data_IF_001647615867
#
_entry.id   IF_001647615867
#
_cell.length_a   1.000
_cell.length_b   1.000
_cell.length_c   1.000
_cell.angle_alpha   90.00
_cell.angle_beta   90.00
_cell.angle_gamma   90.00
#
_symmetry.space_group_name_H-M   'P 1'
#
loop_
_entity.id
_entity.type
_entity.pdbx_description
1 polymer ?
#
# COMPACT_ATOMS: atom_id res chain seq x y z
N UNK A 1 11.83 -8.70 -18.71
CA UNK A 1 10.62 -9.27 -19.82
C UNK A 1 10.82 -10.95 -19.53
N UNK A 2 11.79 -11.97 -20.11
CA UNK A 2 11.97 -13.24 -20.17
C UNK A 2 10.90 -13.87 -18.72
N UNK A 3 11.76 -13.12 -17.87
CA UNK A 3 11.30 -13.79 -16.41
C UNK A 3 9.70 -13.75 -16.18
N UNK A 4 9.14 -12.46 -16.41
CA UNK A 4 7.97 -12.19 -16.15
C UNK A 4 6.92 -12.77 -17.18
N UNK A 5 7.10 -13.14 -18.61
CA UNK A 5 7.00 -14.33 -19.51
C UNK A 5 6.80 -16.04 -19.16
N UNK A 6 7.88 -16.22 -18.40
CA UNK A 6 7.97 -17.70 -17.45
C UNK A 6 6.93 -17.62 -16.47
N UNK A 7 7.19 -15.94 -15.81
CA UNK A 7 6.01 -16.44 -14.03
C UNK A 7 4.62 -16.59 -15.28
N UNK A 8 3.94 -15.54 -16.27
CA UNK A 8 2.99 -16.24 -17.00
C UNK A 8 2.81 -17.07 -17.73
N UNK A 9 3.82 -17.92 -17.90
CA UNK A 9 3.24 -19.44 -17.94
C UNK A 9 3.34 -20.72 -16.96
N UNK A 10 3.84 -20.68 -16.19
CA UNK A 10 3.85 -21.06 -15.47
C UNK A 10 2.71 -21.46 -14.51
N UNK A 11 2.39 -19.99 -13.73
CA UNK A 11 1.66 -20.06 -12.65
C UNK A 11 0.03 -20.52 -12.85
N UNK A 12 -0.08 -20.42 -13.90
CA UNK A 12 -1.32 -21.39 -14.94
C UNK A 12 -1.17 -22.82 -14.88
N UNK A 13 0.02 -22.98 -14.81
CA UNK A 13 0.09 -24.23 -15.39
C UNK A 13 0.21 -25.22 -14.15
N UNK A 14 0.45 -24.67 -12.67
CA UNK A 14 0.91 -25.13 -11.41
C UNK A 14 -0.53 -24.98 -10.94
N UNK A 15 -1.31 -23.54 -10.93
CA UNK A 15 -2.53 -23.33 -10.44
C UNK A 15 -3.65 -23.06 -11.38
N UNK A 16 -4.35 -23.89 -12.13
CA UNK A 16 -5.25 -23.68 -13.41
C UNK A 16 -6.72 -22.92 -13.25
N UNK A 17 -6.91 -22.50 -11.97
CA UNK A 17 -7.69 -21.99 -11.50
C UNK A 17 -7.52 -20.57 -10.99
N UNK A 18 -6.12 -20.37 -11.75
CA UNK A 18 -5.56 -18.68 -10.61
C UNK A 18 -6.60 -17.74 -11.95
N UNK A 19 -6.34 -16.36 -10.95
CA UNK A 19 -7.10 -15.34 -11.68
C UNK A 19 -6.15 -14.53 -12.95
N UNK A 20 -6.07 -15.20 -14.13
CA UNK A 20 -5.39 -14.87 -15.22
C UNK A 20 -5.18 -13.14 -15.63
N UNK A 21 -6.99 -12.37 -14.94
CA UNK A 21 -6.20 -11.00 -15.07
C UNK A 21 -5.02 -9.93 -13.86
N UNK A 22 -5.49 -10.89 -12.58
CA UNK A 22 -4.65 -10.36 -11.98
C UNK A 22 -3.29 -10.78 -12.18
N UNK A 23 -2.81 -12.44 -12.44
CA UNK A 23 -1.41 -12.11 -12.72
C UNK A 23 -0.58 -11.33 -13.62
N UNK A 24 -1.35 -11.01 -15.08
CA UNK A 24 -1.43 -10.41 -16.12
C UNK A 24 -1.17 -8.77 -15.73
N UNK A 25 -1.80 -8.21 -15.02
CA UNK A 25 -1.63 -6.79 -14.12
C UNK A 25 -0.94 -7.03 -13.29
N UNK A 26 -0.53 -7.87 -12.76
CA UNK A 26 0.71 -7.73 -11.90
C UNK A 26 2.13 -7.50 -12.39
N UNK A 27 2.32 -8.25 -13.98
CA UNK A 27 3.39 -8.84 -14.68
C UNK A 27 3.83 -7.71 -15.08
N UNK A 28 2.29 -6.36 -15.86
CA UNK A 28 2.46 -4.93 -16.32
C UNK A 28 3.10 -4.03 -15.33
N UNK A 29 2.54 -4.30 -14.19
CA UNK A 29 3.01 -3.08 -13.18
C UNK A 29 3.98 -3.34 -13.14
N UNK A 30 4.66 -4.41 -12.79
CA UNK A 30 6.13 -4.91 -12.18
C UNK A 30 7.33 -4.49 -13.63
N UNK A 31 6.35 -4.36 -14.88
CA UNK A 31 7.34 -4.42 -16.00
C UNK A 31 7.29 -2.72 -16.02
N UNK A 32 6.17 -1.89 -15.78
CA UNK A 32 6.13 -0.37 -15.58
C UNK A 32 7.53 -0.38 -14.89
N UNK A 33 7.52 -0.70 -13.14
CA UNK A 33 8.17 -0.31 -12.45
C UNK A 33 9.54 -0.32 -12.58
N UNK A 34 10.40 -1.54 -13.57
CA UNK A 34 11.16 -2.12 -13.72
C UNK A 34 12.12 -1.09 -14.70
N UNK A 35 11.33 -0.39 -15.92
CA UNK A 35 11.38 0.39 -16.78
C UNK A 35 11.79 1.64 -16.03
N UNK A 36 10.79 2.15 -15.37
CA UNK A 36 10.97 3.39 -14.32
C UNK A 36 12.05 3.56 -13.78
N UNK A 37 12.52 2.87 -13.07
CA UNK A 37 13.36 2.01 -11.67
C UNK A 37 14.85 2.22 -12.32
N UNK A 38 14.98 1.41 -13.52
CA UNK A 38 16.24 1.32 -14.40
C UNK A 38 16.54 2.54 -14.85
N UNK A 39 15.88 3.74 -14.83
CA UNK A 39 15.56 4.95 -15.76
C UNK A 39 16.37 5.57 -14.43
N UNK A 40 15.73 5.72 -13.22
CA UNK A 40 16.47 6.34 -11.88
C UNK A 40 17.20 5.78 -11.44
N UNK A 41 17.38 4.65 -11.02
CA UNK A 41 18.58 4.00 -10.69
C UNK A 41 18.40 2.48 -10.71
N UNK A 42 19.99 2.34 -11.70
CA UNK A 42 19.63 0.83 -12.54
C UNK A 42 20.39 0.10 -11.01
N UNK A 43 21.18 0.40 -10.40
CA UNK A 43 21.23 -0.32 -8.76
C UNK A 43 20.00 -0.68 -8.20
N UNK A 44 19.34 0.19 -7.70
CA UNK A 44 17.95 0.24 -7.06
C UNK A 44 16.80 -1.33 -8.45
N UNK A 45 16.69 -0.97 -8.89
CA UNK A 45 16.09 -1.55 -10.11
C UNK A 45 16.83 -3.39 -10.54
N UNK A 46 17.62 -3.05 -10.10
CA UNK A 46 18.83 -4.51 -10.19
C UNK A 46 18.58 -5.45 -8.99
N UNK A 47 18.30 -4.82 -7.48
CA UNK A 47 18.23 -5.26 -6.15
C UNK A 47 16.88 -5.51 -5.86
N UNK A 48 15.33 -5.12 -6.71
CA UNK A 48 14.40 -4.78 -7.06
C UNK A 48 14.02 -5.96 -7.51
N UNK A 49 14.71 -6.57 -8.84
CA UNK A 49 14.66 -7.05 -9.61
C UNK A 49 15.01 -8.96 -8.91
N UNK A 50 16.39 -9.07 -8.03
CA UNK A 50 16.47 -10.06 -7.56
C UNK A 50 15.15 -10.25 -6.30
N UNK A 51 15.06 -9.67 -5.49
CA UNK A 51 13.74 -9.40 -4.65
C UNK A 51 12.61 -10.09 -5.40
N UNK A 52 12.40 -9.33 -6.36
CA UNK A 52 10.74 -9.60 -7.07
C UNK A 52 10.97 -11.16 -7.47
N UNK A 53 12.07 -11.76 -8.40
CA UNK A 53 12.37 -12.86 -8.61
C UNK A 53 12.36 -14.53 -7.42
N UNK A 54 13.06 -14.13 -6.30
CA UNK A 54 13.04 -14.96 -5.15
C UNK A 54 11.39 -14.68 -4.68
N UNK A 55 11.04 -13.67 -4.73
CA UNK A 55 9.41 -13.54 -3.56
C UNK A 55 8.51 -14.40 -4.90
N UNK A 56 8.63 -13.82 -6.05
CA UNK A 56 7.78 -14.62 -6.70
C UNK A 56 7.82 -16.35 -6.48
N UNK A 57 9.28 -16.75 -6.50
CA UNK A 57 9.42 -18.37 -6.34
C UNK A 57 8.56 -18.71 -4.99
N UNK A 58 8.61 -17.80 -3.91
CA UNK A 58 8.39 -18.36 -2.77
C UNK A 58 7.09 -18.35 -2.42
N UNK A 59 6.01 -17.11 -3.18
CA UNK A 59 4.72 -16.97 -3.69
C UNK A 59 3.98 -18.31 -3.92
N UNK A 60 4.78 -18.83 -4.54
CA UNK A 60 3.80 -20.00 -5.62
C UNK A 60 3.74 -21.40 -4.14
N UNK A 61 3.97 -21.23 -2.98
CA UNK A 61 3.74 -22.22 -1.77
C UNK A 61 2.63 -21.18 -1.19
N UNK A 62 2.58 -20.16 -0.95
CA UNK A 62 1.60 -19.44 -0.37
C UNK A 62 -0.04 -20.16 -0.82
N UNK A 63 -0.09 -20.59 -1.86
CA UNK A 63 -1.86 -20.92 -2.12
C UNK A 63 -1.84 -22.70 -1.36
N UNK A 64 -0.90 -23.33 -1.83
CA UNK A 64 -0.46 -24.85 -1.37
C UNK A 64 -0.47 -24.68 -0.04
N UNK A 65 0.29 -23.76 0.79
CA UNK A 65 -0.45 -23.58 2.08
C UNK A 65 -1.19 -23.16 2.88
N UNK A 66 -2.34 -22.70 2.15
CA UNK A 66 -3.58 -21.65 2.70
C UNK A 66 -4.82 -22.83 1.76
N UNK A 67 -4.50 -24.24 1.58
CA UNK A 67 -5.39 -25.01 1.14
C UNK A 67 -5.13 -26.59 1.59
N UNK A 68 -4.35 -26.72 1.90
CA UNK A 68 -3.36 -27.36 2.90
C UNK A 68 -3.73 -27.51 4.77
N UNK A 69 -3.67 -26.32 5.22
CA UNK A 69 -3.97 -26.16 6.55
C UNK A 69 -5.29 -25.27 6.29
N UNK A 70 -5.95 -25.56 7.57
CA UNK A 70 -7.91 -25.00 7.57
C UNK A 70 -7.51 -24.47 8.83
N UNK A 71 -6.08 -24.40 9.41
CA UNK A 71 -5.94 -23.56 10.87
C UNK A 71 -6.44 -22.01 10.58
N UNK A 72 -6.01 -21.39 9.68
CA UNK A 72 -6.03 -20.22 9.48
C UNK A 72 -6.35 -19.16 10.33
N UNK A 73 -8.34 -19.63 10.33
CA UNK A 73 -9.18 -18.97 11.03
C UNK A 73 -9.16 -19.61 12.45
N UNK A 74 -8.56 -20.12 13.21
CA UNK A 74 -8.13 -20.32 14.74
C UNK A 74 -7.25 -19.69 14.96
N UNK A 75 -6.33 -19.12 14.75
CA UNK A 75 -5.30 -18.21 14.64
C UNK A 75 -5.27 -17.39 15.08
N UNK A 76 -6.54 -16.77 15.22
CA UNK A 76 -6.61 -14.75 14.93
C UNK A 76 -6.23 -14.29 16.33
N UNK A 77 -6.09 -14.86 17.75
CA UNK A 77 -5.40 -14.24 18.37
C UNK A 77 -3.85 -13.95 19.01
N UNK A 78 -3.23 -15.09 17.61
CA UNK A 78 -2.01 -15.07 17.61
C UNK A 78 -1.43 -13.92 16.21
N UNK A 79 -2.55 -14.26 15.36
CA UNK A 79 -1.94 -12.63 14.46
C UNK A 79 -2.33 -11.35 15.04
N UNK A 80 -3.59 -11.18 16.24
CA UNK A 80 -3.75 -9.77 16.75
C UNK A 80 -2.40 -9.37 17.71
N UNK A 81 -1.17 -11.06 18.38
CA UNK A 81 -0.48 -10.50 19.27
C UNK A 81 0.78 -10.08 18.28
N UNK A 82 0.91 -10.92 17.68
CA UNK A 82 2.42 -10.87 16.57
C UNK A 82 2.20 -9.42 16.10
N UNK A 83 0.69 -9.21 14.82
CA UNK A 83 0.49 -7.87 14.92
C UNK A 83 1.20 -6.93 15.37
N UNK A 84 0.26 -6.40 16.69
CA UNK A 84 0.79 -5.50 17.44
C UNK A 84 2.33 -5.41 18.36
N UNK A 85 2.75 -6.83 18.55
CA UNK A 85 3.97 -6.67 19.32
C UNK A 85 5.08 -6.62 17.70
N UNK A 86 5.00 -6.78 16.56
CA UNK A 86 5.76 -6.46 15.29
C UNK A 86 5.50 -4.79 15.86
N UNK A 87 4.04 -4.31 15.79
CA UNK A 87 4.57 -2.76 15.58
C UNK A 87 4.85 -2.08 16.87
N UNK A 88 4.63 -2.25 17.61
CA UNK A 88 5.32 -2.07 19.06
C UNK A 88 7.08 -2.16 19.05
N UNK A 89 7.31 -3.30 18.66
CA UNK A 89 9.13 -3.66 18.64
C UNK A 89 9.76 -2.08 17.76
N UNK A 90 8.87 -1.85 16.47
CA UNK A 90 9.39 -0.97 15.75
C UNK A 90 9.41 0.26 16.34
N UNK A 91 8.29 0.59 17.27
CA UNK A 91 8.92 2.02 17.90
C UNK A 91 9.64 2.11 19.41
N UNK A 92 9.89 0.65 19.52
CA UNK A 92 11.15 0.50 20.90
C UNK A 92 12.78 0.59 19.69
N UNK A 93 12.65 -0.07 18.79
CA UNK A 93 13.97 -0.68 18.22
C UNK A 93 13.85 -0.19 17.01
N UNK A 94 13.56 0.70 16.33
CA UNK A 94 12.98 1.41 14.86
C UNK A 94 14.27 2.21 14.65
N UNK A 95 14.55 2.51 14.10
CA UNK A 95 15.62 3.65 13.35
C UNK A 95 14.86 5.04 12.63
N UNK A 96 15.20 6.03 13.15
CA UNK A 96 14.47 7.35 13.14
C UNK A 96 14.62 7.51 11.49
N UNK A 97 13.85 7.32 10.79
CA UNK A 97 14.09 8.09 9.20
C UNK A 97 12.93 9.22 8.87
N UNK A 98 13.85 9.97 8.80
CA UNK A 98 12.53 11.55 8.27
C UNK A 98 11.88 11.91 9.45
N UNK A 99 11.95 11.80 10.81
CA UNK A 99 10.93 12.13 11.90
C UNK A 99 10.13 11.02 12.14
N UNK A 100 10.13 9.98 11.47
CA UNK A 100 9.61 8.63 11.93
C UNK A 100 10.03 7.28 11.96
N UNK A 101 9.64 6.33 13.13
CA UNK A 101 10.57 5.28 13.27
C UNK A 101 9.33 3.92 12.64
N UNK A 102 10.01 4.03 11.23
CA UNK A 102 9.36 3.18 10.24
C UNK A 102 9.89 1.72 9.67
N UNK A 103 11.17 1.52 10.45
CA UNK A 103 12.31 0.52 9.24
C UNK A 103 13.12 0.37 10.57
N UNK A 104 13.57 -1.02 10.60
CA UNK A 104 14.69 -1.75 10.95
C UNK A 104 15.18 -2.02 10.38
N UNK A 105 16.61 -1.80 10.59
CA UNK A 105 17.86 -1.98 10.03
C UNK A 105 18.37 -3.84 10.43
N UNK A 106 18.28 -4.39 9.52
CA UNK A 106 18.94 -5.96 9.67
C UNK A 106 20.52 -5.98 8.71
N UNK A 107 21.46 -6.13 8.95
CA UNK A 107 22.93 -6.48 8.03
C UNK A 107 22.70 -5.79 7.03
N UNK A 108 22.30 -4.50 6.67
CA UNK A 108 22.38 -3.56 5.34
C UNK A 108 21.04 -3.64 4.45
N UNK A 109 19.90 -4.34 5.01
CA UNK A 109 18.39 -4.73 4.53
C UNK A 109 17.78 -3.69 5.63
N UNK A 110 17.12 -2.57 4.89
CA UNK A 110 15.63 -2.13 5.97
C UNK A 110 15.07 -2.78 5.79
N UNK A 111 14.17 -3.04 6.56
CA UNK A 111 12.71 -3.78 6.87
C UNK A 111 11.54 -3.11 7.15
N UNK A 112 10.68 -2.79 6.37
CA UNK A 112 9.35 -1.73 7.28
C UNK A 112 8.20 -2.99 7.39
N UNK A 113 8.13 -3.56 9.03
CA UNK A 113 7.05 -4.07 9.68
C UNK A 113 5.50 -4.05 9.23
N UNK A 114 5.63 -2.82 9.26
CA UNK A 114 4.00 -1.98 8.99
C UNK A 114 3.19 -2.85 7.38
N UNK A 115 4.24 -3.22 6.51
CA UNK A 115 4.15 -3.56 5.46
C UNK A 115 3.80 -4.89 5.28
N UNK A 116 4.50 -6.38 6.39
CA UNK A 116 3.44 -7.41 6.35
C UNK A 116 2.54 -7.62 7.56
N UNK A 117 2.87 -6.36 8.85
CA UNK A 117 1.56 -6.68 9.56
C UNK A 117 0.07 -6.14 8.77
N UNK A 118 -0.14 -5.87 7.68
CA UNK A 118 -1.28 -5.09 7.10
C UNK A 118 -1.85 -6.49 6.50
N UNK A 119 -0.95 -7.39 6.31
CA UNK A 119 -1.36 -8.85 5.76
C UNK A 119 -1.89 -9.65 6.78
N UNK A 120 -0.73 -9.33 8.01
CA UNK A 120 -1.50 -10.35 9.58
C UNK A 120 -2.85 -9.84 10.23
N UNK A 121 -3.14 -8.40 9.98
CA UNK A 121 -3.73 -7.43 10.56
C UNK A 121 -5.08 -7.84 9.38
N UNK A 122 -5.16 -8.20 8.55
CA UNK A 122 -6.48 -8.55 7.71
C UNK A 122 -6.62 -10.16 7.89
N UNK A 123 -5.91 -11.04 8.12
CA UNK A 123 -6.09 -12.28 8.58
C UNK A 123 -7.16 -12.23 10.03
N UNK A 124 -6.76 -11.17 10.94
CA UNK A 124 -6.90 -10.67 12.12
C UNK A 124 -8.50 -10.62 12.14
N UNK A 125 -8.33 -9.44 11.58
CA UNK A 125 -9.81 -9.21 11.44
C UNK A 125 -10.61 -9.68 10.55
N UNK A 126 -10.51 -10.52 9.87
CA UNK A 126 -11.22 -11.68 8.81
C UNK A 126 -11.80 -12.85 10.04
N UNK A 127 -10.66 -13.24 10.78
CA UNK A 127 -10.76 -14.14 11.85
C UNK A 127 -11.97 -13.93 13.50
N UNK A 128 -11.94 -12.40 13.18
CA UNK A 128 -12.67 -11.75 14.43
C UNK A 128 -13.99 -11.58 13.86
N UNK A 129 -14.65 -11.39 12.86
CA UNK A 129 -15.52 -10.96 11.91
C UNK A 129 -16.09 -12.40 11.37
N UNK A 130 -15.51 -13.48 10.89
CA UNK A 130 -16.03 -14.75 10.72
C UNK A 130 -16.78 -15.66 11.16
N UNK A 131 -16.01 -15.35 12.88
CA UNK A 131 -16.30 -15.95 14.30
C UNK A 131 -18.32 -15.47 14.65
N UNK A 132 -18.43 -13.84 14.02
CA UNK A 132 -19.73 -13.92 15.11
C UNK A 132 -19.44 -11.83 14.81
N UNK A 133 -20.46 -11.50 13.89
CA UNK A 133 -20.83 -10.29 13.61
C UNK A 133 -21.96 -9.44 14.77
N UNK A 134 -22.00 -10.04 15.96
CA UNK A 134 -22.65 -9.77 16.99
C UNK A 134 -22.07 -8.73 17.65
N UNK A 135 -22.74 -7.16 18.32
CA UNK A 135 -22.39 -6.05 18.65
C UNK A 135 -21.13 -5.95 19.47
N UNK A 136 -21.49 -7.07 20.38
CA UNK A 136 -19.76 -7.15 21.23
C UNK A 136 -18.29 -7.37 21.12
N UNK A 137 -18.24 -8.49 19.91
CA UNK A 137 -17.46 -9.22 19.10
C UNK A 137 -16.86 -7.88 18.06
N UNK A 138 -18.26 -7.26 17.78
CA UNK A 138 -17.88 -5.72 16.38
C UNK A 138 -17.13 -5.09 17.63
N UNK A 139 -17.31 -4.52 18.94
CA UNK A 139 -16.71 -3.18 19.47
C UNK A 139 -15.18 -3.87 19.95
N UNK A 140 -15.35 -5.41 20.84
CA UNK A 140 -14.00 -6.06 20.80
C UNK A 140 -13.04 -5.44 19.41
N UNK A 141 -13.44 -6.05 18.05
CA UNK A 141 -12.71 -5.82 17.23
C UNK A 141 -12.31 -4.65 16.45
N UNK A 142 -13.03 -3.22 17.03
CA UNK A 142 -12.50 -2.04 16.81
C UNK A 142 -11.88 -1.74 17.70
N UNK A 143 -12.21 -1.85 19.07
CA UNK A 143 -10.88 -1.64 20.05
C UNK A 143 -9.76 -2.16 19.66
N UNK A 144 -9.65 -3.35 19.34
CA UNK A 144 -8.18 -3.93 19.08
C UNK A 144 -7.66 -3.62 17.41
N UNK A 145 -8.41 -3.24 16.65
CA UNK A 145 -8.08 -2.42 15.43
C UNK A 145 -7.65 -1.13 15.74
N UNK A 146 -8.12 -0.31 16.51
CA UNK A 146 -7.86 1.05 17.18
C UNK A 146 -6.69 1.05 17.57
N UNK A 147 -5.86 -0.10 18.45
CA UNK A 147 -4.80 0.00 18.96
C UNK A 147 -3.77 0.18 17.56
N UNK A 148 -3.88 -0.71 16.71
CA UNK A 148 -3.24 -0.93 15.75
C UNK A 148 -2.82 0.37 14.89
N UNK A 149 -3.89 1.21 14.98
CA UNK A 149 -3.61 2.80 14.38
C UNK A 149 -3.20 3.36 15.11
N UNK A 150 -3.42 3.93 16.24
CA UNK A 150 -2.77 4.51 17.35
C UNK A 150 -1.24 4.28 17.22
N UNK A 151 -0.93 2.86 17.23
CA UNK A 151 0.48 2.35 17.17
C UNK A 151 0.93 3.41 16.17
N UNK A 152 0.40 3.02 14.94
CA UNK A 152 1.15 3.30 13.59
C UNK A 152 0.84 5.05 13.57
N UNK A 153 0.29 5.59 14.42
CA UNK A 153 0.48 7.33 14.72
C UNK A 153 0.80 7.70 15.36
N UNK A 154 1.95 7.06 16.46
CA UNK A 154 2.41 7.29 17.50
C UNK A 154 3.99 7.16 16.90
N UNK A 155 4.07 6.48 15.66
CA UNK A 155 5.12 6.35 14.77
C UNK A 155 5.37 6.96 14.26
N UNK A 156 4.22 7.54 13.45
CA UNK A 156 4.30 8.79 12.80
C UNK A 156 3.99 8.45 11.33
N UNK A 157 3.33 7.18 11.41
CA UNK A 157 2.92 6.45 9.86
C UNK A 157 2.01 6.68 9.63
N UNK A 158 1.12 7.79 9.56
CA UNK A 158 0.05 8.24 8.99
C UNK A 158 -0.76 7.35 7.93
N UNK A 159 0.02 7.38 7.24
CA UNK A 159 -0.49 6.74 5.52
C UNK A 159 -0.39 5.45 6.14
N UNK A 160 -0.17 4.79 6.93
CA UNK A 160 -0.13 2.71 7.08
C UNK A 160 -1.65 3.02 7.64
N UNK A 161 -1.45 3.84 9.01
CA UNK A 161 -2.75 4.37 10.04
C UNK A 161 -3.55 4.11 9.04
N UNK A 162 -4.20 5.34 8.16
CA UNK A 162 -4.85 5.47 7.28
C UNK A 162 -5.34 3.96 6.49
N UNK A 163 -4.72 3.46 5.90
CA UNK A 163 -4.69 2.53 5.13
C UNK A 163 -5.31 1.18 6.30
N UNK A 164 -4.92 0.60 7.00
CA UNK A 164 -5.25 -0.15 8.50
C UNK A 164 -7.25 0.02 8.62
N UNK A 165 -7.09 1.45 9.21
CA UNK A 165 -8.29 2.11 9.32
C UNK A 165 -9.38 1.85 8.01
N UNK A 166 -9.03 2.23 6.83
CA UNK A 166 -9.97 1.92 5.67
C UNK A 166 -10.25 0.35 5.31
N UNK A 167 -8.93 -0.47 5.40
CA UNK A 167 -9.27 -1.95 5.48
C UNK A 167 -10.20 -2.36 6.72
N UNK A 168 -10.21 -2.06 7.95
CA UNK A 168 -11.32 -2.20 8.91
C UNK A 168 -12.33 -2.18 8.46
N UNK A 169 -12.90 -0.89 8.14
CA UNK A 169 -13.99 -0.45 7.95
C UNK A 169 -14.71 -1.30 6.82
N UNK A 170 -14.25 -1.15 5.73
CA UNK A 170 -14.79 -1.95 4.55
C UNK A 170 -14.87 -3.78 4.85
N UNK A 171 -13.90 -4.38 5.64
CA UNK A 171 -14.41 -5.80 6.33
C UNK A 171 -15.54 -5.47 6.98
N UNK A 172 -15.33 -4.55 8.23
CA UNK A 172 -16.94 -4.45 9.03
C UNK A 172 -18.41 -4.57 8.39
N UNK A 173 -17.85 -3.43 7.20
CA UNK A 173 -19.70 -3.16 6.19
C UNK A 173 -19.62 -4.65 5.29
N UNK A 174 -18.90 -5.50 4.72
CA UNK A 174 -18.79 -6.76 4.66
C UNK A 174 -19.07 -7.28 5.16
N UNK A 175 -18.86 -7.29 6.39
CA UNK A 175 -19.02 -8.51 7.20
C UNK A 175 -20.41 -8.66 7.68
N UNK A 176 -20.57 -7.44 8.53
CA UNK A 176 -21.72 -7.09 8.83
C UNK A 176 -23.19 -6.45 7.98
N UNK A 177 -22.89 -6.31 6.76
CA UNK A 177 -23.78 -5.73 5.02
C UNK A 177 -24.44 -4.53 5.63
N UNK A 178 -23.98 -3.84 6.86
CA UNK A 178 -24.74 -2.83 7.32
C UNK A 178 -23.93 -1.45 7.29
N UNK A 179 -24.23 -0.88 6.33
CA UNK A 179 -24.06 0.73 5.55
C UNK A 179 -23.99 1.64 6.59
N UNK A 180 -24.81 1.67 7.99
CA UNK A 180 -24.37 2.73 8.84
C UNK A 180 -23.11 2.62 9.87
N UNK A 181 -22.34 1.40 9.61
CA UNK A 181 -21.00 1.44 10.03
C UNK A 181 -19.87 1.83 8.95
N UNK A 182 -20.20 2.39 7.82
CA UNK A 182 -19.28 3.16 6.71
C UNK A 182 -19.68 4.54 7.38
N UNK A 183 -20.43 5.30 7.53
CA UNK A 183 -20.71 5.85 8.18
C UNK A 183 -20.28 6.43 9.47
N UNK A 184 -20.65 5.66 10.38
CA UNK A 184 -19.81 5.91 11.42
C UNK A 184 -18.19 6.29 11.46
N UNK A 185 -18.13 5.19 10.98
CA UNK A 185 -16.45 5.09 10.73
C UNK A 185 -15.66 6.57 9.64
N UNK A 186 -16.28 6.78 8.65
CA UNK A 186 -16.01 8.27 8.02
C UNK A 186 -16.59 9.57 8.84
N UNK A 187 -17.06 9.47 9.99
CA UNK A 187 -17.31 10.79 10.69
C UNK A 187 -16.26 10.11 11.92
N UNK A 188 -16.03 9.33 12.14
CA UNK A 188 -14.84 8.71 12.85
C UNK A 188 -13.65 9.43 12.67
N UNK A 189 -13.21 9.08 11.61
CA UNK A 189 -11.68 9.70 10.83
C UNK A 189 -11.77 11.05 10.32
N UNK A 190 -12.62 11.82 10.11
CA UNK A 190 -12.83 12.95 9.72
C UNK A 190 -12.69 14.04 11.22
N UNK A 191 -13.14 13.28 12.50
CA UNK A 191 -13.27 13.61 14.26
C UNK A 191 -11.42 13.29 14.16
N UNK A 192 -10.90 12.37 13.99
CA UNK A 192 -9.87 11.74 14.24
C UNK A 192 -9.03 12.66 13.48
N UNK A 193 -8.53 13.33 12.18
CA UNK A 193 -8.29 13.86 11.11
C UNK A 193 -7.82 15.16 11.74
N UNK A 194 -9.05 16.00 11.93
CA UNK A 194 -8.88 17.44 13.01
C UNK A 194 -8.35 16.57 14.42
N UNK A 195 -8.34 16.20 14.96
CA UNK A 195 -7.51 15.89 16.29
C UNK A 195 -5.74 15.82 15.96
N UNK A 196 -6.09 14.88 14.71
CA UNK A 196 -4.59 15.18 14.36
C UNK A 196 -3.70 16.02 13.94
N UNK A 197 -4.36 17.25 13.10
CA UNK A 197 -4.34 18.44 12.89
C UNK A 197 -3.69 19.20 13.63
N UNK A 198 -4.42 19.17 15.18
CA UNK A 198 -4.63 19.81 16.38
C UNK A 198 -3.24 19.32 16.88
N UNK A 199 -2.74 18.04 17.25
CA UNK A 199 -1.99 17.58 18.01
C UNK A 199 -0.15 17.75 17.34
N UNK A 200 -0.84 17.34 15.85
CA UNK A 200 0.40 16.78 15.76
C UNK A 200 1.44 17.91 15.04
N UNK A 201 2.38 18.59 14.77
CA UNK A 201 3.00 19.64 14.21
C UNK A 201 3.60 19.00 12.85
N UNK A 202 4.06 17.63 12.58
CA UNK A 202 3.93 17.24 10.85
C UNK A 202 2.98 17.13 10.50
N UNK A 203 1.51 16.79 10.87
CA UNK A 203 0.34 17.34 10.09
C UNK A 203 -0.13 18.49 9.83
N UNK A 204 -0.15 19.53 10.60
CA UNK A 204 0.18 20.49 10.33
C UNK A 204 1.60 21.22 9.01
N UNK A 205 2.04 20.80 9.15
CA UNK A 205 3.27 21.22 8.03
C UNK A 205 2.79 20.16 6.80
N UNK A 206 2.27 18.90 6.49
CA UNK A 206 1.41 18.34 5.54
C UNK A 206 0.63 19.27 5.00
N UNK A 207 -0.56 19.70 5.64
CA UNK A 207 -1.23 20.02 5.77
C UNK A 207 -1.31 22.26 4.72
N UNK A 208 -0.22 22.52 5.42
CA UNK A 208 0.22 23.98 4.73
C UNK A 208 0.51 23.85 3.41
N UNK A 209 1.66 22.74 3.55
CA UNK A 209 2.42 21.80 1.91
C UNK A 209 0.92 22.35 0.95
N UNK A 210 0.35 21.15 1.24
CA UNK A 210 -0.87 20.67 0.56
C UNK A 210 -1.80 21.68 0.05
N UNK A 211 -2.27 22.82 1.19
CA UNK A 211 -3.00 23.88 0.78
C UNK A 211 -1.56 24.77 -0.04
N UNK A 212 -0.64 25.41 0.26
CA UNK A 212 -0.16 26.18 -0.31
C UNK A 212 1.35 25.90 -1.05
N UNK A 213 1.62 24.69 -2.03
CA UNK A 213 3.04 24.33 -2.32
C UNK A 213 4.08 25.10 -2.79
N UNK A 214 3.43 26.24 -3.46
CA UNK A 214 4.35 27.47 -4.09
C UNK A 214 4.90 28.52 -3.49
N UNK A 215 4.12 28.58 -1.85
CA UNK A 215 4.52 29.73 -1.29
C UNK A 215 6.16 29.71 -0.82
N UNK A 216 6.44 31.15 -1.25
CA UNK A 216 7.79 31.42 -1.05
C UNK A 216 8.80 30.71 0.27
N UNK A 217 8.49 30.82 1.04
CA UNK A 217 8.41 29.76 2.66
C UNK A 217 8.40 28.93 2.63
N UNK A 218 7.90 27.75 1.65
CA UNK A 218 7.48 26.32 1.37
C UNK A 218 8.34 26.05 0.52
N UNK A 219 8.06 26.13 -0.68
CA UNK A 219 8.36 25.70 -1.71
C UNK A 219 10.03 25.30 -1.95
N UNK A 220 10.75 25.71 -1.31
CA UNK A 220 12.02 25.73 -1.41
C UNK A 220 12.33 24.40 0.02
N UNK A 221 11.26 24.69 1.08
CA UNK A 221 11.80 23.78 2.11
C UNK A 221 10.73 22.59 2.34
N UNK A 222 9.70 22.71 3.31
CA UNK A 222 9.11 21.27 3.36
C UNK A 222 7.92 21.02 2.20
N UNK A 223 7.99 21.87 1.53
CA UNK A 223 7.05 21.82 -0.01
C UNK A 223 8.15 21.45 -1.26
N UNK A 224 9.16 21.33 -1.09
CA UNK A 224 9.96 21.06 -2.22
C UNK A 224 9.93 19.89 -3.02
N UNK A 225 9.51 18.95 -2.56
CA UNK A 225 9.26 17.58 -2.88
C UNK A 225 8.09 17.79 -3.73
N UNK A 226 6.71 18.17 -2.92
CA UNK A 226 5.38 18.42 -3.53
C UNK A 226 5.46 19.70 -4.95
N UNK A 227 6.38 20.26 -4.79
CA UNK A 227 6.63 21.40 -5.39
C UNK A 227 7.17 20.48 -7.03
N UNK A 228 8.13 20.25 -6.52
CA UNK A 228 9.21 19.73 -7.90
C UNK A 228 8.41 18.39 -8.08
N UNK A 229 7.53 17.52 -7.76
CA UNK A 229 6.67 16.49 -7.99
C UNK A 229 5.54 17.46 -9.27
N UNK A 230 4.72 18.33 -8.99
CA UNK A 230 4.06 19.32 -9.77
C UNK A 230 4.29 19.56 -10.76
N UNK A 231 6.04 20.44 -10.73
CA UNK A 231 6.72 20.50 -11.84
C UNK A 231 6.90 19.92 -13.32
N UNK A 232 7.22 18.76 -12.73
CA UNK A 232 7.88 17.56 -13.31
C UNK A 232 5.93 17.00 -13.92
N UNK A 233 4.99 16.90 -13.51
CA UNK A 233 3.85 17.01 -13.86
C UNK A 233 3.22 18.17 -15.12
N UNK A 234 3.45 18.40 -14.63
CA UNK A 234 3.25 19.92 -15.54
C UNK A 234 4.59 20.06 -16.97
N UNK A 235 5.32 19.93 -16.89
CA UNK A 235 6.35 19.48 -17.95
C UNK A 235 5.75 18.63 -19.15
N UNK A 236 5.46 17.18 -18.04
CA UNK A 236 5.12 15.96 -18.84
C UNK A 236 3.56 16.36 -19.98
N UNK A 237 2.91 17.40 -19.53
CA UNK A 237 1.68 17.24 -20.30
C UNK A 237 1.12 16.68 -20.77
N UNK A 238 -0.11 16.03 -21.86
CA UNK A 238 -0.58 14.65 -22.06
C UNK A 238 -0.05 13.67 -22.37
N UNK A 239 1.24 13.92 -23.24
CA UNK A 239 2.14 13.09 -24.23
C UNK A 239 3.29 12.63 -23.05
N UNK A 240 3.86 13.56 -21.99
CA UNK A 240 5.38 13.19 -21.79
C UNK A 240 6.38 13.93 -22.62
N UNK A 241 7.43 13.80 -21.86
CA UNK A 241 8.57 14.73 -22.34
C UNK A 241 9.61 13.45 -23.15
N UNK A 242 8.96 12.38 -22.94
CA UNK A 242 10.26 10.94 -23.39
C UNK A 242 10.56 10.77 -22.48
N UNK A 243 10.86 8.96 -22.36
CA UNK A 243 11.84 8.28 -21.82
C UNK A 243 13.48 9.34 -21.70
N UNK A 244 14.28 9.14 -20.73
CA UNK A 244 15.60 9.89 -20.43
C UNK A 244 15.88 11.59 -20.82
N UNK A 245 14.48 12.46 -21.32
CA UNK A 245 14.55 13.44 -21.56
C UNK A 245 13.98 14.38 -20.37
N UNK A 246 13.42 13.82 -19.18
CA UNK A 246 12.50 14.83 -18.02
C UNK A 246 13.92 14.89 -17.33
N UNK A 247 13.35 15.77 -16.19
CA UNK A 247 14.65 15.55 -14.68
C UNK A 247 13.81 15.35 -13.46
N UNK A 248 13.42 14.18 -13.13
CA UNK A 248 12.86 13.06 -12.46
C UNK A 248 13.45 13.27 -11.15
N UNK A 249 14.91 13.12 -11.12
CA UNK A 249 16.02 12.93 -10.26
C UNK A 249 15.51 14.35 -9.34
N UNK A 250 15.28 15.20 -9.39
CA UNK A 250 15.06 16.65 -8.93
C UNK A 250 14.43 16.56 -7.83
N UNK A 251 13.34 15.74 -8.08
CA UNK A 251 12.38 14.92 -7.28
C UNK A 251 12.71 14.23 -5.79
N UNK A 252 12.86 15.04 -4.49
CA UNK A 252 13.78 13.92 -3.43
C UNK A 252 13.29 12.80 -3.53
N UNK A 253 14.06 11.25 -3.64
CA UNK A 253 13.74 10.30 -3.31
C UNK A 253 12.36 10.26 -3.75
N UNK A 254 12.35 10.66 -5.38
CA UNK A 254 11.72 10.25 -6.43
C UNK A 254 11.36 8.52 -6.85
N UNK A 255 11.70 7.38 -6.60
CA UNK A 255 11.78 6.01 -7.04
C UNK A 255 10.97 5.63 -5.78
N UNK A 256 10.37 6.44 -4.49
CA UNK A 256 9.64 5.38 -3.68
C UNK A 256 8.28 6.47 -3.89
N UNK A 257 7.95 7.83 -3.07
CA UNK A 257 6.56 7.96 -2.49
C UNK A 257 6.23 8.77 -3.92
N UNK A 258 7.07 9.17 -4.94
CA UNK A 258 6.53 10.59 -6.15
C UNK A 258 6.97 9.61 -7.43
N UNK A 259 6.92 8.32 -8.01
CA UNK A 259 7.38 7.64 -8.96
C UNK A 259 5.90 7.98 -9.60
N UNK A 260 5.08 8.13 -9.53
CA UNK A 260 4.12 8.60 -10.40
C UNK A 260 4.16 9.45 -10.93
N UNK A 261 5.40 11.05 -10.17
CA UNK A 261 5.14 12.13 -11.08
C UNK A 261 6.13 11.90 -11.97
N UNK A 262 7.52 10.97 -11.67
CA UNK A 262 8.31 10.77 -12.73
C UNK A 262 7.49 9.84 -14.23
N UNK A 263 6.46 9.45 -13.96
CA UNK A 263 5.56 8.34 -15.22
C UNK A 263 5.41 9.71 -16.04
N UNK A 264 4.51 10.34 -15.13
CA UNK A 264 3.59 11.43 -15.90
C UNK A 264 4.71 12.55 -16.48
N UNK A 265 5.79 12.73 -15.91
CA UNK A 265 6.77 13.65 -16.77
C UNK A 265 7.22 13.08 -18.19
N UNK A 266 7.79 11.82 -17.89
CA UNK A 266 8.66 10.95 -18.87
C UNK A 266 7.48 10.66 -19.91
N UNK A 267 6.25 10.06 -19.78
CA UNK A 267 5.39 9.12 -20.11
C UNK A 267 4.24 10.12 -20.78
N UNK A 268 4.19 11.38 -19.51
CA UNK A 268 2.50 11.83 -19.79
C UNK A 268 1.50 11.40 -19.22
N UNK A 269 0.22 12.73 -19.18
CA UNK A 269 -0.62 12.08 -18.48
C UNK A 269 -1.93 10.81 -19.05
N UNK A 270 -1.69 10.62 -20.30
CA UNK A 270 -2.65 9.88 -20.79
C UNK A 270 -1.86 8.40 -20.06
N UNK A 271 -0.41 8.56 -20.20
CA UNK A 271 -0.12 7.02 -19.86
C UNK A 271 -0.63 7.09 -17.94
N UNK A 272 -0.56 7.58 -17.58
CA UNK A 272 -0.83 7.76 -15.99
C UNK A 272 -2.25 7.50 -16.00
N UNK A 273 -2.72 7.98 -16.76
CA UNK A 273 -4.27 7.22 -16.20
C UNK A 273 -4.83 6.09 -16.77
N UNK A 274 -3.64 5.59 -17.87
CA UNK A 274 -4.15 3.73 -18.21
C UNK A 274 -2.92 3.30 -16.70
N UNK A 275 -2.19 3.38 -16.43
CA UNK A 275 -1.65 2.89 -15.50
C UNK A 275 -2.81 2.87 -14.11
N UNK A 276 -3.44 3.70 -13.66
CA UNK A 276 -4.38 4.37 -12.99
C UNK A 276 -5.75 3.09 -12.99
N UNK A 277 -5.87 2.85 -14.01
CA UNK A 277 -7.02 1.68 -15.06
C UNK A 277 -6.35 0.56 -14.36
N UNK A 278 -5.10 -0.12 -15.31
CA UNK A 278 -4.58 -1.38 -14.78
C UNK A 278 -4.63 -1.63 -13.09
N UNK A 279 -4.36 -0.22 -12.16
CA UNK A 279 -4.60 -0.64 -10.77
C UNK A 279 -5.92 -1.16 -10.38
N UNK A 280 -7.32 0.03 -11.50
CA UNK A 280 -8.15 -0.34 -10.90
C UNK A 280 -9.03 -1.64 -11.21
N UNK A 281 -8.66 -1.85 -12.20
CA UNK A 281 -8.37 -3.74 -13.01
C UNK A 281 -8.51 -4.77 -11.66
N UNK A 282 -6.80 -4.38 -11.42
CA UNK A 282 -6.66 -5.41 -10.27
C UNK A 282 -7.17 -5.18 -8.95
N UNK A 283 -7.72 -3.86 -8.38
CA UNK A 283 -9.08 -3.99 -7.56
C UNK A 283 -10.34 -4.49 -7.67
N UNK A 284 -10.56 -4.55 -8.89
CA UNK A 284 -11.90 -5.14 -9.21
C UNK A 284 -12.09 -6.75 -9.15
N UNK A 285 -10.93 -7.21 -9.60
CA UNK A 285 -10.14 -8.54 -9.72
C UNK A 285 -10.26 -9.11 -8.35
N UNK A 286 -9.36 -8.74 -7.25
CA UNK A 286 -9.94 -8.99 -6.00
C UNK A 286 -11.22 -9.15 -5.19
N UNK A 287 -12.22 -7.98 -5.77
CA UNK A 287 -13.38 -8.02 -5.55
C UNK A 287 -14.33 -9.27 -6.41
N UNK A 288 -14.13 -9.60 -7.18
CA UNK A 288 -14.60 -10.53 -8.42
C UNK A 288 -13.72 -11.68 -7.60
N UNK A 289 -12.95 -12.00 -6.78
CA UNK A 289 -12.09 -13.00 -6.36
C UNK A 289 -12.71 -13.48 -5.08
N UNK A 290 -12.98 -11.96 -4.43
CA UNK A 290 -13.88 -12.60 -3.32
C UNK A 290 -15.32 -12.13 -3.10
N UNK A 291 -15.79 -12.39 -4.53
CA UNK A 291 -17.48 -12.66 -4.43
C UNK A 291 -17.74 -14.27 -4.82
N UNK A 292 -16.65 -14.99 -5.28
CA UNK A 292 -16.47 -16.12 -5.93
C UNK A 292 -15.94 -16.89 -4.53
N UNK A 293 -15.99 -16.52 -3.09
CA UNK A 293 -15.13 -17.10 -2.20
C UNK A 293 -16.64 -17.66 -1.62
N UNK A 294 -16.54 -18.60 -1.11
CA UNK A 294 -17.77 -19.45 -0.28
C UNK A 294 -17.65 -19.08 1.40
N UNK A 295 -16.57 -18.73 1.71
CA UNK A 295 -15.97 -18.89 3.20
C UNK A 295 -16.08 -17.67 3.47
N UNK A 296 -16.67 -17.04 4.39
CA UNK A 296 -16.56 -15.61 4.65
C UNK A 296 -15.45 -15.20 5.60
N UNK A 297 -14.33 -16.17 5.74
CA UNK A 297 -13.30 -15.76 6.03
C UNK A 297 -12.53 -15.51 4.70
N UNK A 298 -12.38 -15.99 3.97
CA UNK A 298 -11.62 -16.11 2.59
C UNK A 298 -11.77 -14.47 1.89
N UNK A 299 -13.82 -14.52 2.03
CA UNK A 299 -14.50 -13.27 1.77
C UNK A 299 -13.40 -11.53 1.93
N UNK A 300 -13.72 -12.19 3.31
CA UNK A 300 -13.12 -10.94 4.33
C UNK A 300 -11.31 -10.70 4.06
N UNK A 301 -10.59 -11.93 3.56
CA UNK A 301 -9.32 -11.43 3.57
C UNK A 301 -9.34 -11.08 2.08
N UNK A 302 -9.85 -11.44 0.97
CA UNK A 302 -9.58 -10.88 -0.40
C UNK A 302 -10.47 -9.58 -0.10
N UNK A 303 -11.05 -9.18 0.34
CA UNK A 303 -11.88 -7.45 0.23
C UNK A 303 -10.64 -7.07 1.08
N UNK A 304 -10.32 -7.29 2.14
CA UNK A 304 -9.50 -6.62 3.22
C UNK A 304 -7.81 -6.08 2.17
N UNK A 305 -7.57 -7.39 1.91
CA UNK A 305 -6.10 -6.78 0.76
C UNK A 305 -6.23 -5.89 -0.67
N UNK A 306 -7.58 -6.35 -1.10
CA UNK A 306 -8.38 -5.44 -2.41
C UNK A 306 -8.05 -3.97 -1.73
N UNK A 307 -8.94 -3.54 -0.59
CA UNK A 307 -8.80 -2.37 0.37
C UNK A 307 -7.73 -1.67 0.08
N UNK A 308 -7.03 -2.49 1.04
CA UNK A 308 -5.64 -1.77 1.65
C UNK A 308 -4.68 -1.80 0.05
N UNK A 309 -4.73 -2.58 -1.15
CA UNK A 309 -3.91 -2.12 -2.16
C UNK A 309 -4.90 -0.75 -2.78
N UNK A 310 -6.61 -0.97 -2.76
CA UNK A 310 -6.58 0.27 -3.39
C UNK A 310 -6.55 1.99 -2.62
N UNK A 311 -6.15 1.79 -1.72
CA UNK A 311 -6.18 2.70 -0.56
C UNK A 311 -4.78 3.21 -0.84
N UNK A 312 -3.91 2.42 -0.96
CA UNK A 312 -2.07 2.64 -0.89
C UNK A 312 -2.04 3.62 -2.06
N UNK A 313 -2.84 3.20 -3.48
CA UNK A 313 -2.66 3.74 -4.50
C UNK A 313 -3.35 5.01 -4.63
N UNK A 314 -4.35 5.34 -4.19
CA UNK A 314 -5.22 6.45 -4.00
C UNK A 314 -4.17 7.74 -2.93
N UNK A 315 -3.84 6.76 -2.21
CA UNK A 315 -2.49 7.88 -0.64
C UNK A 315 -1.50 8.38 -1.58
N UNK A 316 -0.41 7.14 -2.76
CA UNK A 316 0.45 7.89 -3.39
C UNK A 316 -0.23 8.36 -4.99
N UNK A 317 -0.76 8.35 -5.79
CA UNK A 317 -1.24 9.03 -6.25
C UNK A 317 -1.61 10.35 -6.15
N UNK A 318 -2.79 10.15 -5.61
CA UNK A 318 -3.45 11.45 -4.99
C UNK A 318 -2.28 12.63 -3.84
N UNK A 319 -1.12 11.93 -3.79
CA UNK A 319 -0.31 12.58 -2.53
C UNK A 319 0.67 13.37 -4.08
N UNK A 320 1.22 12.37 -4.54
CA UNK A 320 1.73 13.01 -6.02
C UNK A 320 0.91 14.22 -6.89
N UNK A 321 -0.18 14.02 -6.99
CA UNK A 321 -0.79 15.28 -7.85
C UNK A 321 -1.43 16.30 -6.94
N UNK A 322 -0.72 15.98 -5.69
CA UNK A 322 -1.20 17.17 -4.83
C UNK A 322 -2.96 17.45 -4.35
N UNK A 323 -4.09 16.25 -4.29
CA UNK A 323 -5.14 16.30 -4.39
C UNK A 323 -4.91 16.04 -2.55
N UNK A 324 -4.61 15.29 -2.32
CA UNK A 324 -4.47 15.03 -0.61
C UNK A 324 -3.19 15.04 0.08
N UNK A 325 -3.15 15.68 1.34
CA UNK A 325 -1.72 15.77 1.92
C UNK A 325 -0.46 14.46 1.65
N UNK A 326 0.95 14.62 1.01
CA UNK A 326 1.34 13.49 0.70
C UNK A 326 1.42 12.84 1.86
N UNK A 327 1.35 11.24 1.97
CA UNK A 327 1.69 10.81 3.02
C UNK A 327 2.73 9.51 3.13
N UNK A 328 3.62 9.68 2.23
CA UNK A 328 5.40 8.96 2.20
C UNK A 328 4.72 7.53 1.92
N UNK A 329 3.53 7.12 1.44
CA UNK A 329 2.91 5.55 0.97
C UNK A 329 3.94 4.99 -0.60
N UNK A 330 4.31 3.75 -0.12
CA UNK A 330 4.63 3.52 -2.03
C UNK A 330 3.76 3.35 -2.69
N UNK A 331 4.15 3.69 -4.31
CA UNK A 331 2.97 2.65 -5.24
C UNK A 331 3.46 1.15 -5.34
N UNK A 332 2.19 0.23 -5.41
CA UNK A 332 2.15 -1.11 -5.15
C UNK A 332 2.76 -1.59 -6.49
N UNK A 333 3.96 -2.36 -6.47
CA UNK A 333 4.89 -3.33 -7.95
C UNK A 333 5.47 -2.17 -8.49
N UNK A 334 5.22 -0.87 -8.40
CA UNK A 334 6.05 -0.31 -9.29
C UNK A 334 7.40 0.81 -8.55
N UNK A 335 6.85 1.36 -6.94
CA UNK A 335 7.82 2.18 -6.35
C UNK A 335 9.14 1.28 -5.59
N UNK A 336 10.22 1.52 -5.82
CA UNK A 336 11.35 1.34 -5.20
C UNK A 336 10.91 1.05 -3.31
N UNK A 337 10.82 -0.38 -3.21
CA UNK A 337 10.97 -0.92 -1.46
C UNK A 337 10.51 -2.15 -1.54
N UNK A 338 11.97 -2.34 -1.16
CA UNK A 338 11.84 -4.57 -1.02
C UNK A 338 10.69 -4.78 0.21
N UNK A 339 10.08 -4.17 1.38
CA UNK A 339 9.48 -4.81 1.86
C UNK A 339 7.87 -4.28 1.58
N UNK A 340 7.78 -3.47 0.82
CA UNK A 340 6.32 -3.08 0.15
C UNK A 340 6.45 -4.21 -1.45
N UNK A 341 7.22 -4.14 -2.06
CA UNK A 341 7.26 -5.40 -3.33
C UNK A 341 6.53 -6.55 -2.46
N UNK A 342 7.61 -6.69 -1.34
CA UNK A 342 7.77 -8.47 -0.96
C UNK A 342 6.21 -8.67 -0.22
N UNK A 343 5.74 -7.78 0.33
CA UNK A 343 4.44 -7.90 0.90
C UNK A 343 3.23 -7.66 -0.04
N UNK A 344 3.34 -7.10 -1.26
CA UNK A 344 2.43 -7.05 -2.53
C UNK A 344 2.50 -8.53 -2.98
N UNK A 345 3.86 -8.96 -3.33
CA UNK A 345 3.45 -10.40 -4.01
C UNK A 345 3.10 -11.21 -3.50
N UNK A 346 3.04 -11.21 -1.79
CA UNK A 346 2.15 -12.54 -1.32
C UNK A 346 0.88 -12.00 -1.22
N UNK A 347 0.63 -10.39 -2.03
CA UNK A 347 -1.32 -10.19 -1.62
C UNK A 347 -1.74 -10.68 -3.16
N UNK A 348 -1.09 -10.51 -4.21
CA UNK A 348 -1.22 -11.14 -5.18
C UNK A 348 -1.01 -12.36 -5.70
#
# INVERSE_FOLDING_TARGET
MCFLIVVLGIFPIIYPNINKGILSNMCMLLTIGFIILARLSFEKSVKQFIIVAVVTMLSLIVPYLMSRFNMWKSLTWIYCFVGLGLLVAVLVVGTLSRGAKLYIKISGFTFQPSEFVKIIFVFFIAGMLSKSAEFGHLVLSAVLAGLYVIVLVISTDLGSALIFFMMYLFMVYVGTKKVRYLFIGMAGISTASVIAYKLFSHVQVRVLVWKNPFAADIINNSGYQVSQSLFALGSGGLMGTGLYQGYPNKIPIVDNDFVFSAIGEEFGAIFGILLILVCLSCFISFLNTAMEQNSMFNRLVCVGLGVGYAIQIILTVGGAINMIPSTGVTLPLISSGGSSILSTLFVF
#
